data_IF_218610503062
#
_entry.id   IF_218610503062
#
_cell.length_a   1.000
_cell.length_b   1.000
_cell.length_c   1.000
_cell.angle_alpha   90.00
_cell.angle_beta   90.00
_cell.angle_gamma   90.00
#
_symmetry.space_group_name_H-M   'P 1'
#
loop_
_entity.id
_entity.type
_entity.pdbx_description
1 polymer ?
#
# COMPACT_ATOMS: atom_id res chain seq x y z
N UNK A 1 -6.30 -9.42 -9.36
CA UNK A 1 -7.68 -9.14 -9.15
C UNK A 1 -7.98 -8.65 -9.93
N UNK A 2 -9.79 -9.09 -10.18
CA UNK A 2 -10.58 -7.92 -10.38
C UNK A 2 -10.87 -6.84 -10.16
N UNK A 3 -11.87 -6.23 -10.85
CA UNK A 3 -12.70 -4.86 -10.76
C UNK A 3 -13.64 -4.87 -9.50
N UNK A 4 -14.22 -6.05 -9.11
CA UNK A 4 -15.26 -5.69 -8.22
C UNK A 4 -14.92 -7.04 -7.11
N UNK A 5 -13.65 -7.82 -6.96
CA UNK A 5 -12.74 -8.07 -6.11
C UNK A 5 -11.80 -6.67 -5.30
N UNK A 6 -11.47 -6.12 -5.82
CA UNK A 6 -11.10 -4.90 -5.41
C UNK A 6 -11.85 -3.93 -4.61
N UNK A 7 -13.11 -3.86 -5.42
CA UNK A 7 -14.26 -3.02 -4.79
C UNK A 7 -14.36 -3.83 -3.37
N UNK A 8 -14.47 -4.65 -3.68
CA UNK A 8 -14.83 -5.84 -1.96
C UNK A 8 -13.98 -5.48 -0.86
N UNK A 9 -12.62 -5.68 -1.57
CA UNK A 9 -11.40 -5.70 -0.29
C UNK A 9 -11.10 -4.19 -0.08
N UNK A 10 -11.60 -3.32 -0.59
CA UNK A 10 -12.09 -2.13 0.25
C UNK A 10 -12.58 -1.79 1.44
N UNK A 11 -13.63 -2.55 1.20
CA UNK A 11 -14.90 -2.32 2.53
C UNK A 11 -14.40 -4.01 3.36
N UNK A 12 -13.81 -4.58 2.80
CA UNK A 12 -13.50 -5.88 3.48
C UNK A 12 -12.16 -5.44 5.01
N UNK A 13 -11.65 -5.05 3.92
CA UNK A 13 -10.13 -3.95 4.87
C UNK A 13 -10.49 -3.29 5.99
N UNK A 14 -11.56 -2.63 5.33
CA UNK A 14 -11.93 -1.50 6.68
C UNK A 14 -13.09 -2.11 7.51
N UNK A 15 -13.16 -3.15 7.23
CA UNK A 15 -14.24 -3.24 8.22
C UNK A 15 -13.67 -4.46 9.29
N UNK A 16 -12.24 -5.24 8.65
CA UNK A 16 -11.35 -5.86 9.47
C UNK A 16 -10.47 -4.87 10.57
N UNK A 17 -10.09 -3.66 10.20
CA UNK A 17 -9.45 -2.78 10.48
C UNK A 17 -10.53 -2.14 12.19
N UNK A 18 -11.83 -1.99 11.34
CA UNK A 18 -12.67 -1.09 12.21
C UNK A 18 -12.84 -2.44 13.56
N UNK A 19 -12.52 -3.65 13.39
CA UNK A 19 -12.61 -4.78 14.53
C UNK A 19 -11.40 -5.16 15.21
N UNK A 20 -10.27 -4.62 14.96
CA UNK A 20 -9.43 -3.78 15.84
C UNK A 20 -9.67 -3.11 17.01
N UNK A 21 -10.87 -2.25 16.81
CA UNK A 21 -10.92 -0.98 17.81
C UNK A 21 -12.33 -1.20 18.77
N UNK A 22 -11.84 -0.83 19.92
CA UNK A 22 -12.69 -1.08 20.69
C UNK A 22 -13.21 0.31 21.75
N UNK A 23 -13.77 0.16 22.65
CA UNK A 23 -14.01 1.03 23.94
C UNK A 23 -12.63 1.96 24.30
N UNK A 24 -11.64 1.12 24.39
CA UNK A 24 -10.43 1.09 25.39
C UNK A 24 -8.98 1.90 24.32
N UNK A 25 -9.23 1.71 23.16
CA UNK A 25 -8.28 1.82 21.99
C UNK A 25 -7.77 2.67 22.29
N UNK A 26 -6.28 2.68 22.64
CA UNK A 26 -5.53 4.44 22.58
C UNK A 26 -5.86 5.01 21.32
N UNK A 27 -6.30 5.97 20.75
CA UNK A 27 -6.17 6.35 19.58
C UNK A 27 -5.16 7.69 19.36
N UNK A 28 -4.45 8.15 20.60
CA UNK A 28 -3.49 9.27 20.88
C UNK A 28 -1.82 8.16 20.36
N UNK A 29 -1.86 7.13 20.27
CA UNK A 29 -0.61 6.49 20.17
C UNK A 29 -0.12 6.38 18.77
N UNK A 30 1.34 7.12 18.74
CA UNK A 30 2.22 6.91 17.63
C UNK A 30 1.93 5.63 16.78
N UNK A 31 1.86 5.97 15.52
CA UNK A 31 2.20 4.54 14.45
C UNK A 31 3.64 4.91 14.09
N UNK A 32 3.93 3.67 14.25
CA UNK A 32 5.58 3.00 14.06
C UNK A 32 5.90 3.63 12.61
N UNK A 33 5.11 2.99 11.74
CA UNK A 33 5.37 3.17 10.70
C UNK A 33 5.33 4.76 10.14
N UNK A 34 4.61 5.54 10.62
CA UNK A 34 4.44 6.99 10.33
C UNK A 34 4.22 7.60 11.62
N UNK A 35 5.66 8.12 12.80
CA UNK A 35 5.85 8.36 13.90
C UNK A 35 4.87 9.89 14.05
N UNK A 36 4.62 10.66 13.13
CA UNK A 36 4.23 11.98 13.21
C UNK A 36 2.66 11.90 13.29
N UNK A 37 2.02 10.71 12.75
CA UNK A 37 0.57 10.59 12.89
C UNK A 37 0.42 9.97 14.39
N UNK A 38 -0.74 9.73 14.71
CA UNK A 38 -1.47 8.68 15.73
C UNK A 38 -2.46 8.08 15.15
N UNK A 39 -2.79 7.01 15.94
CA UNK A 39 -3.65 6.13 14.95
C UNK A 39 -5.31 7.50 14.62
N UNK A 40 -5.63 7.80 15.86
CA UNK A 40 -6.56 8.65 14.99
C UNK A 40 -7.08 9.40 13.76
N UNK A 41 -5.45 10.13 13.68
CA UNK A 41 -4.96 10.28 12.49
C UNK A 41 -5.01 9.81 11.26
N UNK A 42 -4.11 8.43 11.24
CA UNK A 42 -4.46 7.65 10.49
C UNK A 42 -5.30 6.79 9.66
N UNK A 43 -6.94 6.54 10.81
CA UNK A 43 -8.19 6.06 10.56
C UNK A 43 -8.61 7.48 9.86
N UNK A 44 -8.03 8.81 9.99
CA UNK A 44 -8.68 9.97 9.42
C UNK A 44 -8.61 10.19 8.04
N UNK A 45 -7.02 10.37 7.68
CA UNK A 45 -6.31 9.60 6.16
C UNK A 45 -7.08 8.96 5.56
N UNK A 46 -7.49 8.07 5.90
CA UNK A 46 -7.76 6.74 4.88
C UNK A 46 -9.54 6.85 4.64
N UNK A 47 -10.06 7.52 5.90
CA UNK A 47 -11.87 7.63 5.78
C UNK A 47 -11.83 8.87 4.74
N UNK A 48 -10.54 9.67 4.91
CA UNK A 48 -10.63 10.97 3.75
C UNK A 48 -10.14 10.48 2.37
N UNK A 49 -9.15 9.72 2.27
CA UNK A 49 -9.16 8.89 1.02
C UNK A 49 -10.09 8.60 0.54
N UNK A 50 -10.88 7.51 1.14
CA UNK A 50 -11.97 7.11 0.44
C UNK A 50 -13.04 7.91 -0.04
N UNK A 51 -13.76 8.73 0.34
CA UNK A 51 -14.46 10.04 0.36
C UNK A 51 -13.74 11.10 -0.48
N UNK A 52 -12.88 11.19 -0.59
CA UNK A 52 -11.77 12.31 -1.75
C UNK A 52 -11.91 11.01 -3.18
N UNK A 53 -11.78 10.12 -3.52
CA UNK A 53 -11.55 9.06 -4.13
C UNK A 53 -13.27 8.95 -4.74
N UNK A 54 -14.31 8.96 -3.96
CA UNK A 54 -15.43 8.75 -4.07
C UNK A 54 -15.91 9.78 -5.15
N UNK A 55 -15.50 11.20 -4.26
CA UNK A 55 -16.29 12.28 -5.17
C UNK A 55 -15.53 12.35 -6.56
N UNK A 56 -14.31 12.22 -6.63
CA UNK A 56 -14.00 12.39 -7.99
C UNK A 56 -14.41 11.16 -9.31
N UNK A 57 -14.88 9.82 -8.49
CA UNK A 57 -14.72 9.32 -9.45
C UNK A 57 -16.84 9.58 -9.43
N UNK A 58 -17.66 9.71 -8.47
CA UNK A 58 -18.94 10.49 -8.42
C UNK A 58 -19.04 11.44 -9.59
N UNK A 59 -18.02 12.31 -9.31
CA UNK A 59 -18.31 13.77 -9.83
C UNK A 59 -17.66 13.62 -12.01
N UNK A 60 -16.95 12.37 -11.79
CA UNK A 60 -16.33 12.00 -13.08
C UNK A 60 -15.33 12.93 -13.49
N UNK A 61 -14.28 13.40 -12.85
CA UNK A 61 -13.06 14.67 -12.70
C UNK A 61 -12.42 13.93 -13.70
N UNK A 62 -12.18 15.62 -14.51
CA UNK A 62 -11.35 15.26 -15.52
C UNK A 62 -9.77 15.69 -15.49
N UNK A 63 -10.07 16.37 -14.29
CA UNK A 63 -8.58 17.31 -13.67
C UNK A 63 -8.02 16.96 -12.28
N UNK A 64 -6.80 16.88 -11.95
CA UNK A 64 -6.38 17.04 -10.86
C UNK A 64 -7.34 17.41 -9.26
N UNK A 65 -7.86 17.01 -8.67
CA UNK A 65 -8.63 17.64 -8.23
C UNK A 65 -8.11 18.97 -6.96
N UNK A 66 -8.33 20.04 -6.36
CA UNK A 66 -7.91 20.79 -5.69
C UNK A 66 -6.65 20.42 -4.69
N UNK A 67 -5.60 20.88 -4.59
CA UNK A 67 -4.04 20.21 -3.62
C UNK A 67 -4.95 20.40 -2.32
N UNK A 68 -5.97 21.05 -2.02
CA UNK A 68 -6.41 21.39 -0.63
C UNK A 68 -7.24 20.24 0.26
N UNK A 69 -7.59 18.99 -0.90
CA UNK A 69 -8.09 17.93 -0.48
C UNK A 69 -7.54 17.35 0.90
N UNK A 70 -6.43 16.90 0.75
CA UNK A 70 -5.64 16.05 1.95
C UNK A 70 -5.74 17.19 3.07
N UNK A 71 -6.06 17.19 3.69
CA UNK A 71 -6.37 18.06 5.00
C UNK A 71 -5.01 17.78 6.18
N UNK A 72 -4.79 19.08 6.17
CA UNK A 72 -3.96 18.99 7.87
C UNK A 72 -5.08 18.24 9.16
N UNK A 73 -4.70 16.86 9.29
CA UNK A 73 -5.48 16.07 10.12
C UNK A 73 -4.92 16.60 11.69
N UNK A 74 -5.72 16.91 12.32
CA UNK A 74 -5.64 17.59 13.91
C UNK A 74 -5.25 15.98 14.54
N UNK A 75 -4.08 16.62 15.15
CA UNK A 75 -3.56 15.48 16.52
C UNK A 75 -4.77 14.86 17.48
N UNK A 76 -5.28 16.07 17.88
CA UNK A 76 -6.29 16.12 18.90
C UNK A 76 -7.77 15.71 18.25
N UNK A 77 -8.19 14.29 19.27
CA UNK A 77 -9.52 13.67 18.99
C UNK A 77 -10.41 13.98 20.13
N UNK A 78 -12.01 14.17 19.58
CA UNK A 78 -12.77 13.98 20.39
C UNK A 78 -13.49 12.46 20.44
N UNK A 79 -13.35 12.59 18.78
CA UNK A 79 -14.05 10.91 18.21
C UNK A 79 -13.57 10.04 19.18
N UNK A 80 -14.40 8.60 19.52
CA UNK A 80 -14.97 7.44 19.97
C UNK A 80 -14.35 6.76 19.16
N UNK A 81 -13.31 5.59 19.46
CA UNK A 81 -13.13 4.71 18.62
C UNK A 81 -13.69 4.04 17.74
N UNK A 82 -15.30 3.45 18.43
CA UNK A 82 -16.23 2.81 17.53
C UNK A 82 -16.79 4.20 16.51
N UNK A 83 -16.75 5.13 16.36
CA UNK A 83 -17.41 6.17 15.98
C UNK A 83 -16.28 6.02 14.69
N UNK A 84 -14.94 6.51 14.94
CA UNK A 84 -14.34 6.19 13.96
C UNK A 84 -14.25 5.16 13.06
N UNK A 85 -14.36 4.44 13.78
CA UNK A 85 -14.95 2.45 12.44
C UNK A 85 -15.60 2.56 11.94
N UNK A 86 -17.13 3.26 12.29
CA UNK A 86 -17.98 3.22 11.91
C UNK A 86 -18.26 4.31 10.40
N UNK A 87 -17.29 5.11 11.13
CA UNK A 87 -17.31 6.48 10.01
C UNK A 87 -16.15 5.96 8.49
N UNK A 88 -15.82 5.15 8.70
CA UNK A 88 -14.27 4.62 8.15
C UNK A 88 -15.10 3.47 7.20
N UNK A 89 -16.05 2.63 7.97
CA UNK A 89 -16.45 1.48 7.23
C UNK A 89 -17.49 2.15 5.96
N UNK A 90 -18.22 3.15 6.45
CA UNK A 90 -19.06 3.84 5.70
C UNK A 90 -18.33 4.88 4.66
N UNK A 91 -17.44 4.85 4.65
CA UNK A 91 -16.21 5.93 3.62
C UNK A 91 -16.03 4.82 2.75
N UNK A 92 -15.61 3.65 3.14
CA UNK A 92 -15.34 2.21 1.98
C UNK A 92 -16.39 1.83 1.32
N UNK A 93 -17.29 1.71 1.96
CA UNK A 93 -18.94 1.24 1.50
C UNK A 93 -18.85 2.10 0.23
N UNK A 94 -19.36 3.67 0.64
CA UNK A 94 -20.18 4.85 -0.07
C UNK A 94 -18.98 4.55 -1.87
N UNK A 95 -17.71 4.54 -1.52
CA UNK A 95 -16.67 4.51 -2.20
C UNK A 95 -16.39 3.72 -3.38
N UNK A 96 -17.22 2.10 -2.60
CA UNK A 96 -17.17 0.95 -3.53
C UNK A 96 -18.69 0.63 -4.42
N UNK A 97 -19.65 0.96 -3.78
CA UNK A 97 -20.69 1.06 -4.31
C UNK A 97 -20.85 2.48 -5.48
N UNK A 98 -20.15 3.42 -5.53
CA UNK A 98 -19.89 4.78 -6.30
C UNK A 98 -18.92 3.82 -7.64
N UNK A 99 -17.95 3.16 -7.31
CA UNK A 99 -17.03 2.12 -8.23
C UNK A 99 -17.68 1.41 -9.14
N UNK A 100 -18.53 0.57 -8.28
CA UNK A 100 -19.32 -0.45 -9.10
C UNK A 100 -20.71 0.49 -9.99
N UNK A 101 -21.32 1.51 -9.38
CA UNK A 101 -22.01 2.42 -10.03
C UNK A 101 -21.46 2.73 -11.33
N UNK A 102 -19.89 3.19 -11.30
CA UNK A 102 -19.53 4.20 -12.45
C UNK A 102 -18.89 3.30 -13.19
N UNK A 103 -18.99 1.95 -13.02
CA UNK A 103 -18.03 0.85 -14.16
C UNK A 103 -16.31 0.84 -14.43
N UNK A 104 -15.93 0.13 -14.62
CA UNK A 104 -14.86 0.33 -14.59
C UNK A 104 -14.15 0.84 -15.61
N UNK A 105 -14.94 1.19 -16.80
CA UNK A 105 -14.37 1.98 -18.26
C UNK A 105 -14.65 3.22 -18.28
N UNK A 106 -15.26 3.87 -17.42
CA UNK A 106 -15.85 5.36 -17.42
C UNK A 106 -14.32 5.70 -16.81
N UNK A 107 -14.48 7.35 -18.06
CA UNK A 107 -12.84 8.54 -18.39
C UNK A 107 -13.30 8.96 -17.03
N UNK A 108 -12.26 8.57 -15.85
CA UNK A 108 -12.01 10.33 -14.40
C UNK A 108 -10.42 10.32 -15.36
N UNK A 109 -9.92 11.52 -14.06
CA UNK A 109 -8.49 11.62 -14.02
C UNK A 109 -8.05 10.76 -12.85
N UNK A 110 -6.71 10.28 -13.49
CA UNK A 110 -5.90 9.60 -12.47
C UNK A 110 -4.44 10.02 -12.68
N UNK A 111 -3.51 9.91 -11.34
CA UNK A 111 -2.28 10.33 -12.12
C UNK A 111 -1.59 9.93 -12.97
N UNK A 112 -1.91 8.26 -13.51
CA UNK A 112 -1.51 7.66 -14.60
C UNK A 112 -2.22 8.16 -15.91
N UNK A 113 -1.68 7.32 -17.37
CA UNK A 113 -2.38 8.08 -18.53
C UNK A 113 -3.22 6.96 -18.33
N UNK A 114 -4.76 7.34 -19.21
CA UNK A 114 -5.82 6.85 -19.54
C UNK A 114 -7.21 6.16 -18.33
N UNK A 115 -6.58 7.48 -17.47
CA UNK A 115 -7.47 7.47 -16.45
C UNK A 115 -9.05 6.53 -16.61
N UNK A 116 -9.08 5.75 -15.13
CA UNK A 116 -10.44 4.69 -15.03
C UNK A 116 -10.23 4.56 -13.70
N UNK A 117 -11.82 4.16 -13.19
CA UNK A 117 -12.07 3.77 -11.66
C UNK A 117 -11.19 2.29 -11.44
N UNK A 118 -10.65 1.82 -12.11
CA UNK A 118 -9.70 0.39 -12.25
C UNK A 118 -8.79 0.59 -11.37
N UNK A 119 -8.29 2.24 -11.65
CA UNK A 119 -6.96 2.58 -11.03
C UNK A 119 -7.10 3.06 -9.56
N UNK A 120 -8.50 3.68 -9.40
CA UNK A 120 -8.68 4.04 -7.68
C UNK A 120 -9.54 2.72 -7.07
N UNK A 121 -10.26 1.88 -7.63
CA UNK A 121 -10.40 0.72 -7.17
C UNK A 121 -9.24 -0.22 -6.36
N UNK A 122 -7.96 -0.45 -7.28
CA UNK A 122 -6.85 -0.96 -6.87
C UNK A 122 -5.86 -0.74 -5.74
N UNK A 123 -5.91 0.66 -6.04
CA UNK A 123 -5.39 1.15 -5.16
C UNK A 123 -5.70 1.92 -3.63
N UNK A 124 -7.39 1.91 -3.68
CA UNK A 124 -8.04 2.13 -2.53
C UNK A 124 -8.02 0.55 -1.67
N UNK A 125 -8.12 -0.38 -2.55
CA UNK A 125 -8.36 -2.09 -1.59
C UNK A 125 -6.50 -1.95 -0.80
N UNK A 126 -5.22 -1.74 -1.66
CA UNK A 126 -4.29 -1.60 -1.32
C UNK A 126 -3.73 -0.92 0.05
N UNK A 127 -3.94 0.86 -0.45
CA UNK A 127 -4.09 1.75 0.51
C UNK A 127 -4.87 0.93 2.14
N UNK A 128 -5.97 0.59 2.04
CA UNK A 128 -6.81 0.16 3.08
C UNK A 128 -6.06 -1.16 3.32
N UNK A 129 -5.38 -2.16 2.61
CA UNK A 129 -5.01 -2.91 3.49
C UNK A 129 -3.69 -2.68 4.15
N UNK A 130 -2.91 -1.82 3.83
CA UNK A 130 -1.51 -1.29 4.47
C UNK A 130 -2.08 -0.68 5.73
N UNK A 131 -3.04 0.61 5.96
CA UNK A 131 -3.32 1.03 6.69
C UNK A 131 -3.43 0.24 8.13
N UNK A 132 -4.84 -0.92 7.48
CA UNK A 132 -5.25 -1.59 7.94
C UNK A 132 -3.92 -2.22 9.38
N UNK A 133 -2.56 -2.75 8.34
CA UNK A 133 -1.51 -3.43 9.17
C UNK A 133 -0.69 -2.27 9.78
N UNK A 134 -0.75 -0.85 9.80
CA UNK A 134 0.13 0.31 10.36
C UNK A 134 -0.56 0.06 12.00
N UNK A 135 -2.42 0.34 11.37
CA UNK A 135 -3.11 -0.18 12.71
C UNK A 135 -3.43 -1.22 13.70
N UNK A 136 -2.97 -2.38 13.01
CA UNK A 136 -2.71 -3.65 13.86
C UNK A 136 -1.08 -3.69 14.19
N UNK A 137 -0.13 -3.30 14.08
CA UNK A 137 1.09 -2.99 14.65
C UNK A 137 1.22 -1.75 15.48
N UNK A 138 0.48 -1.02 15.31
CA UNK A 138 -0.07 0.03 16.19
C UNK A 138 -0.37 -0.17 17.41
N UNK A 139 -0.97 -1.18 17.67
CA UNK A 139 -1.83 -2.04 18.64
C UNK A 139 -1.35 -3.30 18.92
N UNK A 140 -0.21 -3.54 18.67
CA UNK A 140 0.25 -5.04 19.09
C UNK A 140 -0.30 -6.17 18.34
N UNK A 141 -1.82 -5.61 17.45
CA UNK A 141 -2.25 -7.05 16.77
C UNK A 141 -1.84 -8.06 15.77
N UNK A 142 -1.92 -9.20 15.84
CA UNK A 142 -1.22 -9.80 14.54
C UNK A 142 -2.11 -9.30 13.11
N UNK A 143 -1.44 -9.08 12.40
CA UNK A 143 -1.90 -8.57 10.75
C UNK A 143 -1.82 -10.30 9.85
N UNK A 144 -2.62 -10.36 9.10
CA UNK A 144 -2.34 -11.16 7.99
C UNK A 144 -3.32 -10.60 6.94
N UNK A 145 -3.15 -11.24 5.74
CA UNK A 145 -4.04 -10.86 4.55
C UNK A 145 -4.40 -12.14 3.74
N UNK A 146 -5.28 -12.13 3.13
CA UNK A 146 -5.32 -13.19 1.57
C UNK A 146 -4.23 -13.10 1.02
N UNK A 147 -3.76 -14.27 0.36
CA UNK A 147 -2.53 -14.65 -0.49
C UNK A 147 -3.05 -13.59 -1.99
N UNK A 148 -3.79 -13.74 -2.28
CA UNK A 148 -4.23 -12.81 -3.68
C UNK A 148 -4.07 -11.74 -3.12
N UNK A 149 -4.38 -11.34 -2.33
CA UNK A 149 -4.38 -9.55 -2.24
C UNK A 149 -3.10 -9.13 -1.67
N UNK A 150 -2.47 -10.22 -1.02
CA UNK A 150 -0.58 -9.43 -0.83
C UNK A 150 0.21 -9.67 -2.25
N UNK A 151 -0.20 -10.75 -2.64
CA UNK A 151 0.38 -10.28 -4.15
C UNK A 151 -0.19 -9.81 -4.84
N UNK A 152 -1.28 -9.22 -5.44
CA UNK A 152 -1.74 -8.01 -6.37
C UNK A 152 -0.91 -6.73 -5.48
N UNK A 153 -1.07 -6.45 -4.33
CA UNK A 153 -0.34 -5.36 -3.52
C UNK A 153 1.19 -5.05 -3.83
N UNK A 154 1.82 -6.74 -3.74
CA UNK A 154 3.33 -6.13 -4.46
C UNK A 154 3.19 -6.24 -5.87
N UNK A 155 2.73 -6.58 -6.80
CA UNK A 155 2.24 -6.20 -8.62
C UNK A 155 2.35 -4.80 -8.21
N UNK A 156 1.09 -4.26 -7.89
CA UNK A 156 0.67 -3.24 -7.77
C UNK A 156 2.00 -1.92 -6.86
N UNK A 157 2.50 -2.22 -6.19
CA UNK A 157 3.76 -1.57 -5.74
C UNK A 157 4.92 -1.50 -6.62
N UNK A 158 5.45 -3.24 -7.42
CA UNK A 158 6.21 -2.95 -7.75
C UNK A 158 6.12 -2.31 -9.79
N UNK A 159 4.85 -2.07 -10.05
CA UNK A 159 3.98 -1.53 -11.66
C UNK A 159 4.48 -0.12 -10.97
N UNK A 160 3.76 0.50 -10.15
CA UNK A 160 3.95 2.29 -9.74
C UNK A 160 5.66 2.86 -9.75
N UNK A 161 6.22 1.94 -8.83
CA UNK A 161 7.86 2.15 -8.33
C UNK A 161 8.64 2.13 -10.12
N UNK A 162 7.98 1.55 -10.82
CA UNK A 162 9.05 1.40 -12.53
C UNK A 162 8.28 2.13 -12.71
N UNK A 163 7.49 3.19 -12.92
CA UNK A 163 7.21 4.10 -13.36
C UNK A 163 8.22 5.25 -13.48
N UNK A 164 8.14 5.95 -15.00
CA UNK A 164 9.52 6.63 -14.91
C UNK A 164 9.56 7.80 -14.28
N UNK A 165 8.00 8.10 -14.06
CA UNK A 165 7.49 9.65 -13.43
C UNK A 165 7.78 9.56 -11.92
N UNK A 166 8.27 8.49 -11.23
CA UNK A 166 8.28 8.25 -9.94
C UNK A 166 9.41 8.85 -9.70
N UNK A 167 10.59 9.63 -10.83
CA UNK A 167 11.81 10.04 -10.45
C UNK A 167 11.67 11.84 -10.37
N UNK A 168 10.66 11.65 -10.93
CA UNK A 168 10.27 13.30 -11.10
C UNK A 168 9.58 14.10 -9.84
N UNK A 169 8.88 12.92 -9.10
CA UNK A 169 8.08 13.12 -7.94
C UNK A 169 9.49 12.95 -6.44
N UNK A 170 10.37 11.78 -6.81
CA UNK A 170 11.33 11.25 -5.74
C UNK A 170 12.63 11.54 -6.77
N UNK A 171 13.76 12.40 -6.75
CA UNK A 171 15.13 12.65 -7.91
C UNK A 171 15.48 12.07 -7.13
N UNK A 172 15.90 12.02 -6.04
CA UNK A 172 16.64 11.03 -5.30
C UNK A 172 16.76 9.51 -5.39
N UNK A 173 15.84 9.17 -5.63
CA UNK A 173 15.47 7.19 -6.10
C UNK A 173 16.48 7.29 -7.08
N UNK A 174 16.91 8.08 -7.89
CA UNK A 174 17.87 7.79 -9.43
C UNK A 174 19.10 7.49 -8.56
N UNK A 175 19.67 7.83 -7.41
CA UNK A 175 20.59 6.89 -6.50
C UNK A 175 20.68 5.61 -6.43
N UNK A 176 19.41 5.17 -6.39
CA UNK A 176 19.45 3.52 -6.72
C UNK A 176 20.31 2.97 -7.81
N UNK A 177 20.02 3.26 -8.80
CA UNK A 177 20.50 3.19 -10.09
C UNK A 177 21.98 2.54 -10.20
N UNK A 178 22.58 1.72 -10.38
CA UNK A 178 23.87 1.45 -10.57
C UNK A 178 24.13 -0.04 -11.41
N UNK A 179 25.24 -0.22 -11.92
CA UNK A 179 25.73 -1.70 -12.41
C UNK A 179 25.74 -2.66 -11.33
N UNK A 180 24.69 -3.56 -11.84
CA UNK A 180 24.72 -5.30 -11.38
C UNK A 180 23.56 -4.76 -10.28
N UNK A 181 22.99 -3.69 -9.32
CA UNK A 181 22.38 -4.02 -8.74
C UNK A 181 20.71 -4.84 -9.30
N UNK A 182 20.46 -5.50 -8.59
CA UNK A 182 19.77 -6.27 -8.45
C UNK A 182 18.71 -7.03 -7.34
N UNK A 183 17.76 -7.07 -7.01
CA UNK A 183 16.89 -7.63 -6.16
C UNK A 183 16.22 -8.59 -6.03
N UNK A 184 16.08 -9.64 -5.72
CA UNK A 184 15.14 -10.68 -5.49
C UNK A 184 14.06 -10.94 -4.49
N UNK A 185 13.23 -10.84 -4.66
CA UNK A 185 11.76 -10.98 -3.19
C UNK A 185 11.14 -12.33 -3.09
N UNK A 186 11.24 -13.27 -2.47
CA UNK A 186 10.69 -14.68 -3.04
C UNK A 186 10.11 -15.19 -1.62
N UNK A 187 8.45 -15.13 -1.94
CA UNK A 187 7.92 -15.96 -0.78
C UNK A 187 7.38 -17.30 -0.55
N UNK A 188 7.77 -17.92 0.82
CA UNK A 188 8.18 -19.15 1.34
C UNK A 188 6.72 -19.80 1.57
N UNK A 189 5.71 -19.31 1.42
CA UNK A 189 4.29 -19.91 2.25
C UNK A 189 3.47 -19.92 1.39
N UNK A 190 3.84 -19.55 -0.46
CA UNK A 190 3.12 -19.59 -1.59
C UNK A 190 3.07 -21.19 -2.21
N UNK A 191 2.15 -21.32 -2.98
CA UNK A 191 2.10 -22.54 -3.66
C UNK A 191 2.97 -22.12 -4.90
N UNK A 192 3.69 -23.39 -5.67
CA UNK A 192 4.75 -22.87 -7.11
C UNK A 192 3.99 -21.87 -8.16
N UNK A 193 2.76 -22.27 -8.17
CA UNK A 193 1.82 -22.01 -9.77
C UNK A 193 1.19 -20.39 -9.01
N UNK A 194 1.53 -19.86 -7.86
CA UNK A 194 1.53 -18.23 -7.42
C UNK A 194 2.61 -17.34 -7.94
N UNK A 195 3.82 -17.61 -8.45
CA UNK A 195 4.35 -17.13 -9.11
C UNK A 195 5.22 -16.24 -7.96
N UNK A 196 5.20 -16.34 -6.74
CA UNK A 196 5.57 -15.19 -5.56
C UNK A 196 6.91 -14.98 -6.12
N UNK A 197 7.67 -15.01 -6.93
CA UNK A 197 9.23 -14.46 -7.26
C UNK A 197 9.19 -12.94 -7.89
N UNK A 198 9.64 -11.96 -7.08
CA UNK A 198 9.88 -10.48 -7.59
C UNK A 198 10.91 -10.21 -8.10
N UNK A 199 11.63 -10.13 -9.29
CA UNK A 199 13.16 -9.49 -9.46
C UNK A 199 13.18 -7.70 -10.04
N UNK A 200 13.53 -7.20 -8.76
CA UNK A 200 13.71 -5.45 -9.40
C UNK A 200 15.14 -5.81 -9.98
N UNK A 201 14.83 -5.03 -11.12
CA UNK A 201 16.67 -4.57 -11.95
C UNK A 201 16.48 -3.10 -11.92
N UNK A 202 17.66 -2.54 -11.00
CA UNK A 202 18.14 -0.90 -10.68
C UNK A 202 19.35 -0.68 -11.94
N UNK A 203 19.84 -1.65 -12.85
CA UNK A 203 20.92 -1.46 -13.74
C UNK A 203 20.83 -0.49 -14.82
N UNK A 204 19.67 -0.64 -15.20
CA UNK A 204 19.15 0.90 -16.19
C UNK A 204 18.82 2.28 -16.00
N UNK A 205 18.56 2.90 -16.70
CA UNK A 205 17.82 4.09 -16.72
C UNK A 205 16.51 4.37 -15.54
N UNK A 206 16.34 3.22 -15.45
CA UNK A 206 14.82 3.28 -14.51
C UNK A 206 14.85 1.93 -13.91
N UNK A 207 13.91 1.73 -12.85
CA UNK A 207 13.36 0.49 -12.34
C UNK A 207 12.75 -0.61 -13.07
N UNK A 208 13.01 -1.68 -13.85
CA UNK A 208 12.53 -2.87 -14.25
C UNK A 208 11.92 -4.03 -12.99
N UNK A 209 10.72 -4.60 -13.53
CA UNK A 209 10.59 -5.88 -12.65
C UNK A 209 10.26 -6.79 -13.40
N UNK A 210 10.46 -7.80 -12.79
CA UNK A 210 9.60 -9.32 -13.89
C UNK A 210 9.72 -10.30 -12.12
N UNK A 211 8.42 -11.09 -12.80
CA UNK A 211 8.17 -12.62 -11.88
C UNK A 211 8.90 -13.38 -12.50
N UNK A 212 10.62 -13.63 -12.16
CA UNK A 212 11.06 -14.71 -12.40
C UNK A 212 12.16 -14.74 -11.00
N UNK A 213 13.05 -16.42 -11.35
CA UNK A 213 13.75 -16.90 -10.41
C UNK A 213 15.51 -16.59 -10.87
N UNK A 214 15.70 -15.76 -11.01
CA UNK A 214 16.66 -15.43 -11.80
C UNK A 214 17.67 -14.97 -10.61
N UNK A 215 18.68 -15.65 -10.66
CA UNK A 215 20.19 -14.88 -9.43
C UNK A 215 20.04 -13.69 -9.37
N UNK A 216 20.04 -12.74 -8.30
CA UNK A 216 20.28 -11.37 -8.13
C UNK A 216 21.38 -11.20 -7.02
N UNK A 217 21.76 -9.79 -7.21
CA UNK A 217 22.86 -9.35 -6.40
C UNK A 217 22.68 -9.68 -4.83
N UNK A 218 21.23 -9.78 -4.14
CA UNK A 218 20.40 -9.72 -3.27
C UNK A 218 19.28 -10.66 -3.01
N UNK A 219 19.74 -11.61 -2.62
CA UNK A 219 18.04 -11.82 -2.63
C UNK A 219 17.37 -12.21 -1.44
N UNK A 220 15.98 -12.18 -1.02
CA UNK A 220 15.03 -12.62 0.55
C UNK A 220 14.07 -13.31 0.12
N UNK A 221 14.02 -14.15 1.25
CA UNK A 221 12.92 -15.29 1.32
C UNK A 221 12.64 -15.41 2.61
N UNK A 222 10.67 -14.80 2.67
CA UNK A 222 10.10 -15.05 3.80
C UNK A 222 8.84 -15.39 3.40
N UNK A 223 8.20 -15.28 4.43
CA UNK A 223 6.34 -15.58 4.51
C UNK A 223 5.78 -14.11 3.19
N UNK A 224 4.90 -14.37 2.73
CA UNK A 224 4.47 -13.33 1.72
C UNK A 224 4.23 -12.41 2.36
N UNK A 225 2.61 -12.26 3.27
CA UNK A 225 3.00 -11.20 4.35
C UNK A 225 4.03 -9.88 4.79
N UNK A 226 5.28 -10.99 5.34
CA UNK A 226 6.41 -10.65 5.72
C UNK A 226 7.06 -9.80 4.68
N UNK A 227 7.19 -9.93 3.74
CA UNK A 227 7.82 -9.63 2.57
C UNK A 227 6.82 -8.20 2.06
N UNK A 228 5.68 -8.33 2.21
CA UNK A 228 4.55 -6.97 1.83
C UNK A 228 5.14 -5.85 2.98
N UNK A 229 4.86 -6.75 3.57
CA UNK A 229 5.47 -5.52 5.37
C UNK A 229 6.63 -4.99 4.93
N UNK A 230 7.90 -5.85 4.77
CA UNK A 230 9.42 -5.28 4.73
C UNK A 230 9.15 -4.40 2.99
N UNK A 231 8.69 -4.39 2.13
CA UNK A 231 8.94 -3.79 1.06
C UNK A 231 8.06 -2.21 1.21
N UNK A 232 7.12 -2.67 2.08
CA UNK A 232 6.16 -1.10 1.99
C UNK A 232 7.01 -0.29 3.59
N UNK A 233 8.39 -1.36 4.56
CA UNK A 233 8.89 -0.71 5.48
C UNK A 233 8.13 -0.65 6.50
N UNK A 234 7.17 -1.24 6.72
CA UNK A 234 6.40 -1.44 7.97
C UNK A 234 7.25 -2.34 9.39
N UNK A 235 8.07 -3.29 8.45
CA UNK A 235 9.05 -3.85 9.66
C UNK A 235 10.37 -3.52 9.38
N UNK A 236 11.22 -3.72 9.93
CA UNK A 236 12.49 -3.35 9.73
C UNK A 236 13.16 -5.38 9.38
N UNK A 237 13.78 -4.69 8.21
CA UNK A 237 14.61 -5.86 7.60
C UNK A 237 15.92 -7.07 8.47
N UNK A 238 15.90 -6.78 9.57
CA UNK A 238 16.48 -7.71 10.39
C UNK A 238 16.22 -8.84 11.13
N UNK A 239 14.85 -9.01 11.02
CA UNK A 239 13.69 -10.22 11.69
C UNK A 239 14.40 -11.09 11.24
N UNK A 240 14.33 -12.51 11.66
CA UNK A 240 14.84 -13.49 11.64
C UNK A 240 13.84 -14.66 10.79
N UNK A 241 12.54 -13.81 10.19
CA UNK A 241 11.45 -14.50 9.16
C UNK A 241 12.51 -14.08 7.89
N UNK A 242 13.61 -13.28 7.95
CA UNK A 242 14.32 -12.94 6.87
C UNK A 242 15.53 -13.83 6.46
N UNK A 243 15.39 -14.79 5.59
CA UNK A 243 16.51 -15.42 5.04
C UNK A 243 17.01 -14.33 3.76
N UNK A 244 18.12 -13.42 3.90
CA UNK A 244 19.03 -12.69 3.35
C UNK A 244 19.81 -13.78 2.66
N UNK A 245 20.40 -12.96 1.42
CA UNK A 245 21.28 -13.89 0.96
C UNK A 245 22.20 -12.85 -0.07
N UNK A 246 23.88 -12.52 -0.46
CA UNK A 246 24.19 -11.56 -1.27
C UNK A 246 24.87 -9.97 -0.66
N UNK A 247 24.33 -9.06 -1.31
CA UNK A 247 24.27 -7.75 -0.99
C UNK A 247 23.59 -7.02 -0.29
N UNK A 248 24.13 -6.90 1.12
CA UNK A 248 22.83 -6.65 2.40
C UNK A 248 22.77 -5.31 2.32
N UNK A 249 24.02 -4.81 2.05
CA UNK A 249 24.38 -2.77 2.24
C UNK A 249 23.05 -2.31 0.49
N UNK A 250 23.32 -3.12 -0.04
CA UNK A 250 22.09 -3.03 -1.44
C UNK A 250 20.77 -2.94 -0.55
N UNK A 251 20.29 -3.72 0.09
CA UNK A 251 18.92 -4.21 0.40
C UNK A 251 18.48 -3.12 1.43
N UNK A 252 19.92 -2.86 2.53
CA UNK A 252 19.50 -1.64 3.31
C UNK A 252 19.52 -0.61 2.33
N UNK A 253 20.35 -0.05 1.69
CA UNK A 253 20.27 1.46 0.65
C UNK A 253 18.72 1.31 0.04
N UNK A 254 18.40 0.05 -0.42
CA UNK A 254 16.94 0.08 -1.15
C UNK A 254 15.65 0.00 -0.03
N UNK A 255 15.65 -0.49 0.67
CA UNK A 255 14.53 0.14 1.92
C UNK A 255 14.85 1.64 2.59
N UNK A 256 15.63 2.44 2.86
CA UNK A 256 16.10 3.44 3.07
C UNK A 256 15.49 4.43 1.84
N UNK A 257 14.79 4.23 0.61
CA UNK A 257 14.60 4.75 -0.29
C UNK A 257 13.51 4.31 -0.97
N UNK A 258 12.60 3.84 -0.57
CA UNK A 258 11.49 3.18 -0.98
C UNK A 258 10.56 3.30 -0.56
N UNK A 259 10.61 4.11 0.91
CA UNK A 259 9.80 4.35 1.94
C UNK A 259 8.47 4.83 1.06
N UNK A 260 7.00 4.37 1.13
CA UNK A 260 6.05 4.70 -0.04
C UNK A 260 5.00 5.04 1.23
N UNK A 261 4.30 6.02 1.56
CA UNK A 261 2.90 6.38 2.52
C UNK A 261 3.25 5.69 4.15
#
# INVERSE_FOLDING_TARGET
MDYDDHCAEIVHQAELLGSHLDASTPLTTSVPSCPDWNLAQLLRHLGEAHRWVEDLVRTRATEPPPETALRVLPRETTETPAALAAWLTEGARLLADTLRAAGPDTRIWTPLPSGSPRFFARRMAHETVMHRADAALTLGADFTVDQRVALDCLDEWMELGSLPEMFDFHPDRRALLGPGRTLHFHATDTPPEAAADWLVDLTGDTLAWRRTQEPAAVSVRAPLTDLLLLIYGRVPGDRDTFAITGDQELLEFWLSQVLFG
#
